data_IF_092790869316
#
_entry.id   IF_092790869316
#
_cell.length_a   1.000
_cell.length_b   1.000
_cell.length_c   1.000
_cell.angle_alpha   90.00
_cell.angle_beta   90.00
_cell.angle_gamma   90.00
#
_symmetry.space_group_name_H-M   'P 1'
#
loop_
_entity.id
_entity.type
_entity.pdbx_description
1 polymer ?
#
# COMPACT_ATOMS: atom_id res chain seq x y z
N UNK A 1 -4.40 9.17 7.33
CA UNK A 1 -3.00 9.17 6.46
C UNK A 1 -2.60 7.85 6.03
N UNK A 2 -2.14 7.58 5.01
CA UNK A 2 -2.30 6.29 3.91
C UNK A 2 -0.35 5.36 3.86
N UNK A 3 0.03 4.35 3.72
CA UNK A 3 1.02 3.99 3.89
C UNK A 3 1.00 3.02 3.01
N UNK A 4 2.31 2.33 3.12
CA UNK A 4 2.37 1.43 2.18
C UNK A 4 3.18 0.36 3.23
N UNK A 5 2.75 -0.87 3.03
CA UNK A 5 3.80 -2.05 3.59
C UNK A 5 4.19 -2.98 3.09
N UNK A 6 4.45 -4.11 3.71
CA UNK A 6 4.93 -5.27 2.63
C UNK A 6 4.06 -6.65 3.82
N UNK A 7 3.83 -7.66 3.18
CA UNK A 7 3.48 -9.07 4.01
C UNK A 7 3.17 -10.34 2.85
N UNK A 8 4.49 -11.60 3.38
CA UNK A 8 4.90 -12.53 2.68
C UNK A 8 5.08 -12.50 0.98
N UNK A 9 6.37 -11.04 1.62
CA UNK A 9 6.62 -10.10 0.19
C UNK A 9 5.81 -9.74 -1.04
N UNK A 10 4.85 -9.65 -0.39
CA UNK A 10 3.93 -8.71 -1.29
C UNK A 10 3.04 -7.21 -0.42
N UNK A 11 2.89 -6.18 -1.21
CA UNK A 11 2.80 -4.90 -0.81
C UNK A 11 1.23 -4.93 -0.80
N UNK A 12 1.07 -4.21 0.14
CA UNK A 12 -0.33 -3.62 0.60
C UNK A 12 0.14 -2.39 0.92
N UNK A 13 -1.56 -1.74 0.75
CA UNK A 13 -1.96 -0.19 1.13
C UNK A 13 -2.57 -0.73 2.80
N UNK A 14 -2.21 0.52 3.67
CA UNK A 14 -2.45 0.84 4.75
C UNK A 14 -3.48 2.12 5.20
N UNK A 15 -4.30 2.17 4.72
CA UNK A 15 -4.87 3.47 4.98
C UNK A 15 -6.18 3.93 5.96
N UNK A 16 -6.34 5.34 5.87
CA UNK A 16 -7.55 5.23 6.99
C UNK A 16 -8.99 6.33 5.95
N UNK A 17 -9.91 5.30 6.15
CA UNK A 17 -11.16 6.20 5.46
C UNK A 17 -12.10 6.10 6.34
N UNK A 18 -12.71 7.37 6.30
CA UNK A 18 -14.11 7.36 6.66
C UNK A 18 -14.07 7.12 8.25
N UNK A 19 -12.64 7.35 8.98
CA UNK A 19 -12.58 7.08 10.57
C UNK A 19 -12.33 5.68 10.61
N UNK A 20 -11.96 4.72 9.86
CA UNK A 20 -12.10 3.36 9.79
C UNK A 20 -10.69 3.00 9.02
N UNK A 21 -9.97 2.13 9.84
CA UNK A 21 -8.53 1.10 9.11
C UNK A 21 -8.72 0.47 8.15
N UNK A 22 -8.08 0.63 7.02
CA UNK A 22 -8.54 -0.41 5.77
C UNK A 22 -7.27 -0.82 5.48
N UNK A 23 -7.32 -1.93 4.85
CA UNK A 23 -5.82 -2.55 4.16
C UNK A 23 -6.38 -3.20 2.70
N UNK A 24 -5.64 -2.71 1.98
CA UNK A 24 -5.66 -2.95 0.83
C UNK A 24 -4.74 -4.31 0.02
N UNK A 25 -4.26 -5.49 -0.25
CA UNK A 25 -3.51 -6.37 -0.47
C UNK A 25 -3.61 -6.28 -2.00
N UNK A 26 -2.07 -6.68 -2.10
CA UNK A 26 -1.55 -6.15 -3.72
C UNK A 26 -1.08 -7.66 -3.93
N UNK A 27 -1.16 -7.85 -5.24
CA UNK A 27 -0.35 -9.12 -5.97
C UNK A 27 1.19 -8.90 -6.39
N UNK A 28 1.06 -7.82 -6.05
CA UNK A 28 2.99 -6.83 -6.74
C UNK A 28 3.96 -7.20 -5.49
N UNK A 29 4.86 -7.92 -6.16
CA UNK A 29 6.07 -8.33 -5.21
C UNK A 29 6.64 -7.14 -4.58
N UNK A 30 7.29 -7.23 -3.55
CA UNK A 30 8.37 -6.40 -3.03
C UNK A 30 9.79 -6.16 -3.40
N UNK A 31 9.48 -5.29 -4.57
CA UNK A 31 10.51 -5.00 -5.12
C UNK A 31 10.60 -3.50 -5.24
N UNK A 32 11.37 -2.50 -5.51
CA UNK A 32 11.96 -1.35 -5.39
C UNK A 32 11.07 -0.41 -6.64
N UNK A 33 10.79 -1.33 -7.49
CA UNK A 33 9.65 -0.30 -8.69
C UNK A 33 8.36 -0.90 -8.20
N UNK A 34 7.92 -1.64 -7.50
CA UNK A 34 6.43 -1.81 -7.48
C UNK A 34 6.57 -1.17 -6.03
N UNK A 35 7.32 -0.68 -5.30
CA UNK A 35 7.18 0.10 -3.71
C UNK A 35 7.68 1.38 -4.33
N UNK A 36 8.16 2.16 -5.57
CA UNK A 36 7.45 3.21 -6.36
C UNK A 36 6.20 3.51 -6.30
N UNK A 37 5.64 2.38 -7.27
CA UNK A 37 4.18 2.49 -8.08
C UNK A 37 3.19 2.53 -6.72
N UNK A 38 3.53 1.47 -5.74
CA UNK A 38 2.56 1.88 -5.01
C UNK A 38 2.85 3.50 -3.91
N UNK A 39 3.73 3.59 -3.58
CA UNK A 39 3.97 5.24 -2.61
C UNK A 39 3.41 6.25 -3.93
N UNK A 40 3.52 6.33 -5.04
CA UNK A 40 2.90 7.15 -6.08
C UNK A 40 0.99 7.20 -5.53
N UNK A 41 0.76 6.30 -5.78
CA UNK A 41 -0.84 5.69 -5.68
C UNK A 41 -0.99 5.92 -4.38
N UNK A 42 -0.60 5.71 -3.31
CA UNK A 42 -0.95 5.92 -2.07
C UNK A 42 -0.96 7.44 -1.70
N UNK A 43 -0.38 8.56 -2.33
CA UNK A 43 -0.40 9.57 -2.04
C UNK A 43 -1.80 10.25 -2.90
N UNK A 44 -2.62 9.50 -3.31
CA UNK A 44 -3.68 10.03 -4.31
C UNK A 44 -5.37 9.26 -3.65
N UNK A 45 -4.62 9.17 -2.33
CA UNK A 45 -5.62 8.21 -1.47
C UNK A 45 -5.83 9.67 -0.63
#
# INVERSE_FOLDING_TARGET
MASVGTRNDKLYFDFRYQGKRCKEYTKLENTPANMKRMEAAVKKI
#
